data_IF_438508807266
#
_entry.id   IF_438508807266
#
_cell.length_a   1.000
_cell.length_b   1.000
_cell.length_c   1.000
_cell.angle_alpha   90.00
_cell.angle_beta   90.00
_cell.angle_gamma   90.00
#
_symmetry.space_group_name_H-M   'P 1'
#
loop_
_entity.id
_entity.type
_entity.pdbx_description
1 polymer ?
#
# COMPACT_ATOMS: atom_id res chain seq x y z
N UNK A 1 21.30 -11.77 12.54
CA UNK A 1 21.68 -10.44 12.38
C UNK A 1 22.42 -10.49 10.90
N UNK A 2 21.30 -10.22 9.74
CA UNK A 2 21.20 -10.10 8.25
C UNK A 2 20.94 -9.60 7.85
N UNK A 3 22.18 -8.79 7.53
CA UNK A 3 21.44 -7.51 6.69
C UNK A 3 21.16 -7.95 5.07
N UNK A 4 20.42 -7.47 4.69
CA UNK A 4 19.61 -8.24 3.35
C UNK A 4 19.88 -6.94 2.63
N UNK A 5 21.01 -6.95 2.14
CA UNK A 5 21.25 -5.87 0.78
C UNK A 5 20.42 -6.05 -0.37
N UNK A 6 19.81 -5.43 -0.41
CA UNK A 6 19.00 -5.65 -1.80
C UNK A 6 20.06 -5.40 -3.28
N UNK A 7 20.57 -6.15 -3.73
CA UNK A 7 21.48 -6.25 -4.50
C UNK A 7 20.83 -5.60 -5.85
N UNK A 8 20.30 -4.20 -6.21
CA UNK A 8 19.74 -4.11 -7.52
C UNK A 8 20.61 -4.60 -8.50
N UNK A 9 20.30 -5.69 -8.74
CA UNK A 9 21.06 -6.50 -10.03
C UNK A 9 20.82 -7.87 -10.58
N UNK A 10 19.58 -8.27 -9.60
CA UNK A 10 19.70 -9.69 -9.64
C UNK A 10 17.79 -9.71 -10.48
N UNK A 11 17.78 -9.82 -11.45
CA UNK A 11 16.71 -9.77 -11.99
C UNK A 11 15.54 -10.25 -10.97
N UNK A 12 14.05 -9.35 -11.05
CA UNK A 12 13.07 -9.66 -10.54
C UNK A 12 12.54 -11.20 -10.55
N UNK A 13 12.76 -12.66 -9.69
CA UNK A 13 12.22 -13.41 -9.93
C UNK A 13 11.49 -13.77 -8.35
N UNK A 14 10.73 -14.86 -8.43
CA UNK A 14 10.29 -15.44 -7.55
C UNK A 14 10.54 -16.73 -7.34
N UNK A 15 12.04 -17.08 -7.89
CA UNK A 15 12.31 -18.73 -7.39
C UNK A 15 13.36 -18.70 -5.88
N UNK A 16 13.50 -17.48 -6.17
CA UNK A 16 14.39 -17.07 -4.24
C UNK A 16 13.65 -17.16 -3.26
N UNK A 17 12.10 -17.35 -3.46
CA UNK A 17 11.33 -17.48 -2.57
C UNK A 17 11.31 -18.79 -1.68
N UNK A 18 11.84 -18.47 -0.43
CA UNK A 18 11.18 -19.61 0.40
C UNK A 18 9.89 -19.45 1.02
N UNK A 19 9.03 -20.71 0.92
CA UNK A 19 7.93 -20.97 1.38
C UNK A 19 8.06 -21.86 2.50
N UNK A 20 8.23 -21.15 3.61
CA UNK A 20 8.15 -21.84 5.36
C UNK A 20 6.56 -22.58 5.53
N UNK A 21 6.66 -23.27 6.03
CA UNK A 21 5.47 -24.31 7.23
C UNK A 21 4.78 -23.63 7.84
N UNK A 22 5.29 -22.17 8.56
CA UNK A 22 4.36 -21.01 8.73
C UNK A 22 3.74 -20.11 7.94
N UNK A 23 4.13 -20.09 6.81
CA UNK A 23 3.89 -19.21 5.84
C UNK A 23 2.79 -20.00 5.08
N UNK A 24 2.92 -21.65 4.89
CA UNK A 24 1.71 -22.71 4.51
C UNK A 24 0.50 -22.32 5.14
N UNK A 25 1.09 -22.26 6.95
CA UNK A 25 0.05 -22.62 7.55
C UNK A 25 -1.05 -21.05 8.11
N UNK A 26 -0.67 -19.61 7.41
CA UNK A 26 -0.94 -18.48 7.77
C UNK A 26 -1.84 -18.69 6.37
N UNK A 27 -1.76 -18.88 5.03
CA UNK A 27 -2.11 -18.68 3.91
C UNK A 27 -3.22 -19.70 4.19
N UNK A 28 -3.07 -21.01 4.98
CA UNK A 28 -4.11 -21.69 4.92
C UNK A 28 -5.23 -21.05 5.62
N UNK A 29 -5.11 -20.25 6.57
CA UNK A 29 -6.10 -19.74 8.23
C UNK A 29 -6.10 -18.50 7.09
N UNK A 30 -6.07 -17.78 6.56
CA UNK A 30 -6.92 -16.74 5.49
C UNK A 30 -7.64 -16.98 4.53
N UNK A 31 -6.95 -18.62 4.01
CA UNK A 31 -8.37 -18.51 2.79
C UNK A 31 -9.73 -19.84 3.14
N UNK A 32 -9.09 -20.43 4.69
CA UNK A 32 -10.68 -20.94 5.80
C UNK A 32 -11.30 -19.21 5.72
N UNK A 33 -10.65 -18.43 6.36
CA UNK A 33 -11.51 -16.74 6.64
C UNK A 33 -12.07 -16.40 5.89
N UNK A 34 -12.11 -16.36 4.47
CA UNK A 34 -12.03 -16.06 3.43
C UNK A 34 -13.53 -16.77 3.01
N UNK A 35 -13.17 -18.50 3.05
CA UNK A 35 -14.37 -19.65 2.92
C UNK A 35 -15.59 -18.98 3.45
N UNK A 36 -15.57 -18.45 4.92
CA UNK A 36 -16.08 -18.12 5.98
C UNK A 36 -16.96 -16.45 5.80
N UNK A 37 -16.63 -16.05 5.11
CA UNK A 37 -16.67 -14.02 5.03
C UNK A 37 -17.21 -14.56 3.55
N UNK A 38 -17.48 -14.85 3.20
CA UNK A 38 -18.22 -15.49 1.86
C UNK A 38 -19.44 -16.11 2.01
N UNK A 39 -19.44 -16.65 2.60
CA UNK A 39 -20.92 -17.63 3.00
C UNK A 39 -21.32 -16.29 4.05
N UNK A 40 -20.52 -15.77 5.15
CA UNK A 40 -21.47 -14.88 5.74
C UNK A 40 -22.18 -13.80 5.19
N UNK A 41 -21.65 -13.33 3.96
CA UNK A 41 -21.65 -11.81 2.92
C UNK A 41 -22.99 -12.21 2.50
N UNK A 42 -23.32 -13.62 1.82
CA UNK A 42 -25.04 -14.33 1.29
C UNK A 42 -25.81 -13.93 2.56
N UNK A 43 -25.15 -14.73 3.98
CA UNK A 43 -26.76 -14.84 4.97
C UNK A 43 -27.28 -13.85 5.80
N UNK A 44 -26.21 -12.39 5.78
CA UNK A 44 -25.92 -11.56 6.76
C UNK A 44 -25.67 -9.90 5.78
N UNK A 45 -25.78 -10.13 4.84
CA UNK A 45 -25.39 -8.70 3.90
C UNK A 45 -25.03 -7.31 4.60
N UNK A 46 -26.52 -6.57 5.62
CA UNK A 46 -25.94 -5.72 6.10
C UNK A 46 -25.58 -5.36 7.49
N UNK A 47 -25.34 -6.58 8.08
CA UNK A 47 -24.23 -7.03 9.01
C UNK A 47 -22.50 -6.88 8.42
N UNK A 48 -22.39 -7.13 7.39
CA UNK A 48 -21.23 -7.46 6.50
C UNK A 48 -20.84 -5.79 6.13
N UNK A 49 -21.92 -5.47 5.79
CA UNK A 49 -21.27 -4.02 5.41
C UNK A 49 -21.19 -2.84 6.31
N UNK A 50 -22.06 -3.35 7.62
CA UNK A 50 -21.94 -2.54 8.69
C UNK A 50 -19.74 -2.68 9.27
N UNK A 51 -20.05 -3.75 9.27
CA UNK A 51 -18.06 -4.45 10.02
C UNK A 51 -17.45 -4.21 8.71
N UNK A 52 -17.64 -4.20 7.60
CA UNK A 52 -16.74 -3.72 6.33
C UNK A 52 -16.45 -1.75 6.47
N UNK A 53 -17.63 -1.29 7.12
CA UNK A 53 -17.64 0.18 7.20
C UNK A 53 -16.37 0.71 8.76
N UNK A 54 -16.81 -0.44 9.81
CA UNK A 54 -15.85 -0.27 11.14
C UNK A 54 -14.48 -0.54 10.49
N UNK A 55 -14.29 -1.72 9.75
CA UNK A 55 -12.98 -2.20 9.84
C UNK A 55 -12.03 -1.05 8.65
N UNK A 56 -12.52 -0.95 7.55
CA UNK A 56 -12.47 0.44 6.58
C UNK A 56 -12.22 1.77 7.56
N UNK A 57 -12.53 2.33 8.74
CA UNK A 57 -12.56 3.39 9.50
C UNK A 57 -11.10 2.93 10.19
N UNK A 58 -11.07 1.92 11.14
CA UNK A 58 -9.94 1.71 11.74
C UNK A 58 -8.53 1.15 10.69
N UNK A 59 -8.59 0.84 9.52
CA UNK A 59 -7.89 0.49 9.08
C UNK A 59 -7.26 2.04 8.27
N UNK A 60 -7.90 2.65 7.84
CA UNK A 60 -7.78 4.21 7.30
C UNK A 60 -6.59 4.63 9.00
N UNK A 61 -7.63 5.05 10.09
CA UNK A 61 -6.89 5.64 11.13
C UNK A 61 -5.60 4.62 11.69
N UNK A 62 -5.68 3.57 11.29
CA UNK A 62 -4.23 3.22 11.73
C UNK A 62 -3.37 3.16 10.43
N UNK A 63 -3.01 3.35 9.78
CA UNK A 63 -2.48 3.49 8.21
C UNK A 63 -1.69 5.10 8.72
N UNK A 64 -2.92 5.93 8.76
CA UNK A 64 -2.34 7.19 9.27
C UNK A 64 -1.55 7.61 10.53
N UNK A 65 -2.64 6.98 11.48
CA UNK A 65 -1.18 6.50 12.87
C UNK A 65 0.27 6.53 12.78
N UNK A 66 0.86 5.10 11.66
CA UNK A 66 2.08 4.70 11.55
C UNK A 66 2.62 6.05 10.46
N UNK A 67 2.14 6.55 10.04
CA UNK A 67 2.69 7.67 9.88
C UNK A 67 2.41 9.21 10.13
N UNK A 68 2.41 9.05 11.64
CA UNK A 68 2.76 9.93 12.91
C UNK A 68 1.13 10.83 12.67
N UNK A 69 0.34 10.36 12.31
CA UNK A 69 -1.04 11.14 12.65
C UNK A 69 -1.90 11.28 13.65
N UNK A 70 -2.60 12.20 14.18
CA UNK A 70 -2.83 12.12 15.36
C UNK A 70 -4.13 11.49 15.66
N UNK A 71 -5.14 11.83 14.38
CA UNK A 71 -6.58 11.71 13.97
C UNK A 71 -7.11 10.34 14.84
N UNK A 72 -8.16 10.49 15.52
CA UNK A 72 -9.34 9.11 16.21
C UNK A 72 -9.69 8.85 14.89
N UNK A 73 -10.39 7.08 15.56
CA UNK A 73 -11.07 7.11 15.04
C UNK A 73 -12.37 7.84 14.93
N UNK A 74 -13.12 8.25 15.60
CA UNK A 74 -14.47 8.93 15.36
C UNK A 74 -14.15 10.41 14.22
N UNK A 75 -13.01 10.78 14.39
CA UNK A 75 -12.96 12.42 13.38
C UNK A 75 -12.41 11.43 11.67
N UNK A 76 -11.76 10.67 11.87
CA UNK A 76 -11.71 9.61 10.45
C UNK A 76 -13.06 9.01 10.27
N UNK A 77 -13.99 9.05 11.08
CA UNK A 77 -15.45 8.64 10.46
C UNK A 77 -16.31 10.00 10.29
N UNK A 78 -16.02 11.00 10.50
CA UNK A 78 -16.84 12.59 10.66
C UNK A 78 -15.99 12.58 8.99
N UNK A 79 -14.70 12.48 8.71
CA UNK A 79 -14.44 13.04 7.44
C UNK A 79 -15.04 12.14 6.29
N UNK A 80 -15.27 10.77 5.90
CA UNK A 80 -15.74 9.82 6.02
C UNK A 80 -17.07 10.01 5.29
N UNK A 81 -17.87 10.80 6.77
CA UNK A 81 -19.24 10.74 6.48
C UNK A 81 -19.55 11.93 5.65
N UNK A 82 -18.75 12.78 5.13
CA UNK A 82 -18.54 14.10 3.79
C UNK A 82 -19.11 15.61 5.23
N UNK A 83 -19.29 14.77 6.69
CA UNK A 83 -19.67 16.33 7.88
C UNK A 83 -18.59 17.10 7.88
N UNK A 84 -17.41 16.93 7.64
CA UNK A 84 -16.34 17.93 8.07
C UNK A 84 -15.96 18.69 6.74
N UNK A 85 -15.73 17.96 5.50
CA UNK A 85 -14.87 18.73 4.23
C UNK A 85 -14.78 19.89 4.06
N UNK A 86 -15.89 20.88 4.76
CA UNK A 86 -15.30 22.28 4.83
C UNK A 86 -14.27 22.83 4.72
N UNK A 87 -13.24 22.61 5.86
CA UNK A 87 -11.75 22.75 6.28
C UNK A 87 -11.19 21.56 6.72
N UNK A 88 -10.23 21.56 5.47
CA UNK A 88 -9.17 20.55 5.85
C UNK A 88 -7.78 21.06 5.66
N UNK A 89 -8.36 21.80 7.37
CA UNK A 89 -7.11 22.69 7.98
C UNK A 89 -6.08 21.93 8.07
N UNK A 90 -5.64 20.61 8.92
CA UNK A 90 -4.31 19.98 8.86
C UNK A 90 -3.90 19.61 7.95
N UNK A 91 -2.21 18.99 7.77
CA UNK A 91 -1.61 18.09 6.88
C UNK A 91 -2.50 16.58 7.18
N UNK A 92 -2.65 16.45 8.58
CA UNK A 92 -3.31 15.08 8.86
C UNK A 92 -4.90 14.42 8.60
N UNK A 93 -5.78 15.90 8.55
CA UNK A 93 -6.93 15.65 7.77
C UNK A 93 -7.12 15.69 6.52
N UNK A 94 -6.13 16.47 5.65
CA UNK A 94 -5.55 15.86 4.05
C UNK A 94 -5.30 14.93 3.08
N UNK A 95 -4.31 14.25 4.43
CA UNK A 95 -3.93 12.97 4.07
C UNK A 95 -4.70 11.65 4.11
N UNK A 96 -5.70 11.80 5.66
CA UNK A 96 -6.78 10.95 5.86
C UNK A 96 -7.93 10.93 4.71
N UNK A 97 -7.90 12.47 4.44
CA UNK A 97 -9.27 12.21 3.11
C UNK A 97 -8.42 12.03 2.06
N UNK A 98 -7.74 11.88 1.76
CA UNK A 98 -6.89 11.46 0.38
C UNK A 98 -6.95 9.73 0.18
N UNK A 99 -6.22 9.04 1.86
CA UNK A 99 -6.56 7.91 2.08
C UNK A 99 -7.74 7.16 1.70
N UNK A 100 -8.71 8.12 2.21
CA UNK A 100 -10.30 7.51 2.49
C UNK A 100 -10.73 7.46 0.91
N UNK A 101 -10.06 8.72 -0.25
CA UNK A 101 -10.43 8.72 -1.20
C UNK A 101 -10.52 7.53 -2.40
N UNK A 102 -9.08 7.15 -1.99
CA UNK A 102 -8.39 6.29 -2.27
C UNK A 102 -8.88 4.62 -2.27
N UNK A 103 -9.57 4.46 -0.90
CA UNK A 103 -10.12 3.44 -0.60
C UNK A 103 -11.53 3.22 -0.77
N UNK A 104 -12.05 4.30 -1.18
CA UNK A 104 -13.03 4.14 -1.71
C UNK A 104 -13.56 3.41 -2.89
N UNK A 105 -12.45 3.99 -4.04
CA UNK A 105 -12.37 3.76 -5.19
C UNK A 105 -12.09 2.48 -5.17
N UNK A 106 -10.68 2.02 -4.27
CA UNK A 106 -10.52 0.40 -4.82
C UNK A 106 -11.22 -0.38 -4.33
N UNK A 107 -11.98 -0.35 -3.43
CA UNK A 107 -12.98 -1.51 -2.79
C UNK A 107 -14.20 -0.97 -3.88
N UNK A 108 -14.76 -0.03 -4.24
CA UNK A 108 -15.69 0.01 -5.18
C UNK A 108 -15.26 -0.49 -6.15
N UNK A 109 -13.77 -0.12 -7.17
CA UNK A 109 -14.07 -0.43 -8.61
C UNK A 109 -12.51 -1.44 -8.84
N UNK A 110 -11.95 -2.06 -7.74
CA UNK A 110 -10.99 -2.67 -8.01
C UNK A 110 -11.16 -3.69 -9.19
N UNK A 111 -12.25 -4.75 -9.27
CA UNK A 111 -12.66 -5.37 -10.80
C UNK A 111 -12.13 -4.81 -11.86
N UNK A 112 -12.38 -3.92 -11.79
CA UNK A 112 -12.06 -2.97 -12.96
C UNK A 112 -10.84 -1.95 -13.48
N UNK A 113 -10.00 -1.74 -12.05
CA UNK A 113 -9.10 -1.72 -12.05
C UNK A 113 -7.85 -2.37 -12.17
N UNK A 114 -7.07 -2.18 -14.06
CA UNK A 114 -5.71 -2.85 -14.12
C UNK A 114 -4.41 -2.77 -13.48
N UNK A 115 -3.71 -3.45 -13.30
CA UNK A 115 -2.41 -3.76 -12.65
C UNK A 115 -1.48 -3.07 -13.27
N UNK A 116 -1.29 -1.92 -13.63
CA UNK A 116 -0.71 -1.60 -14.44
C UNK A 116 -0.05 0.34 -14.15
N UNK A 117 1.15 0.41 -14.43
CA UNK A 117 1.96 1.91 -14.09
C UNK A 117 0.85 2.88 -13.78
N UNK A 118 0.15 2.63 -15.23
CA UNK A 118 -0.82 4.22 -15.52
C UNK A 118 -1.86 4.48 -14.03
N UNK A 119 -2.49 2.90 -13.54
CA UNK A 119 -3.29 3.10 -12.85
C UNK A 119 -2.35 3.22 -11.18
N UNK A 120 -1.52 2.67 -11.24
CA UNK A 120 -0.46 3.03 -9.22
C UNK A 120 -0.22 4.24 -9.61
N UNK A 121 -0.18 5.40 -10.50
CA UNK A 121 0.06 6.88 -10.64
C UNK A 121 -1.22 7.28 -10.23
N UNK A 122 -2.22 6.98 -11.14
CA UNK A 122 -3.46 7.27 -10.81
C UNK A 122 -3.91 7.17 -9.36
N UNK A 123 -3.85 6.16 -8.85
CA UNK A 123 -3.90 5.97 -7.30
C UNK A 123 -3.33 6.69 -6.18
N UNK A 124 -2.33 6.85 -6.85
CA UNK A 124 -0.88 7.65 -6.25
C UNK A 124 -1.93 9.12 -6.02
N UNK A 125 -2.29 9.64 -7.44
CA UNK A 125 -2.98 10.97 -7.55
C UNK A 125 -3.62 11.22 -6.84
N UNK A 126 -4.66 9.85 -6.12
CA UNK A 126 -5.86 9.79 -5.45
C UNK A 126 -5.73 10.17 -4.37
N UNK A 127 -4.92 9.45 -3.82
CA UNK A 127 -3.84 9.51 -2.20
C UNK A 127 -3.60 11.29 -1.76
N UNK A 128 -3.04 11.48 -2.97
CA UNK A 128 -2.13 12.92 -2.68
C UNK A 128 -2.90 13.85 -3.22
N UNK A 129 -4.38 13.74 -3.46
CA UNK A 129 -5.59 15.15 -4.37
C UNK A 129 -5.22 16.23 -2.90
N UNK A 130 -5.35 15.74 -1.56
CA UNK A 130 -5.84 17.46 -0.98
C UNK A 130 -4.36 17.71 -0.22
N UNK A 131 -3.28 16.85 -0.37
CA UNK A 131 -2.36 17.37 -0.04
C UNK A 131 -1.66 18.86 -1.07
N UNK A 132 -1.39 20.01 -0.72
CA UNK A 132 -0.86 20.77 -0.96
C UNK A 132 0.52 20.43 -1.48
N UNK A 133 1.43 20.54 -0.10
CA UNK A 133 2.92 20.02 -0.25
C UNK A 133 3.42 18.42 -1.51
N UNK A 134 2.38 18.29 -2.06
CA UNK A 134 2.56 16.93 -2.23
C UNK A 134 2.39 17.39 -3.93
N UNK A 135 1.84 18.59 -4.56
CA UNK A 135 0.96 18.63 -5.62
C UNK A 135 2.07 18.17 -7.10
N UNK A 136 3.41 18.76 -6.54
CA UNK A 136 4.42 18.07 -7.53
C UNK A 136 4.88 16.73 -7.68
N UNK A 137 4.46 16.17 -6.99
CA UNK A 137 4.77 14.79 -6.85
C UNK A 137 3.78 13.57 -7.26
N UNK A 138 2.30 14.15 -7.31
CA UNK A 138 1.17 13.66 -7.41
C UNK A 138 1.34 12.39 -8.86
N UNK A 139 1.30 11.70 -8.84
CA UNK A 139 1.13 10.03 -9.89
C UNK A 139 2.51 10.68 -10.81
N UNK A 140 3.82 10.65 -10.29
CA UNK A 140 4.78 10.93 -10.34
C UNK A 140 5.77 10.38 -10.32
N UNK A 141 6.83 9.71 -10.67
CA UNK A 141 7.79 8.63 -10.27
C UNK A 141 8.78 10.32 -9.44
N UNK A 142 9.43 9.32 -8.51
CA UNK A 142 10.35 10.61 -7.70
C UNK A 142 11.60 11.26 -8.75
N UNK A 143 11.88 12.39 -8.63
CA UNK A 143 13.07 13.20 -9.55
C UNK A 143 14.26 13.01 -8.73
N UNK A 144 14.31 13.08 -7.44
CA UNK A 144 15.49 13.34 -6.22
C UNK A 144 15.68 11.63 -5.90
N UNK A 145 17.05 11.68 -5.14
CA UNK A 145 17.10 10.22 -4.65
C UNK A 145 16.50 10.33 -3.40
N UNK A 146 16.55 9.93 -2.66
CA UNK A 146 14.86 9.49 -1.53
C UNK A 146 15.70 8.12 -0.59
N UNK A 147 17.35 7.80 -0.43
CA UNK A 147 17.75 6.94 0.51
C UNK A 147 17.34 6.74 2.00
N UNK A 148 17.75 5.64 2.61
CA UNK A 148 17.22 5.43 4.24
C UNK A 148 18.96 6.04 4.70
N UNK A 149 19.42 6.71 5.53
CA UNK A 149 20.29 7.39 5.99
C UNK A 149 20.28 7.54 7.07
N UNK A 150 21.31 6.99 7.64
CA UNK A 150 21.38 7.19 9.58
C UNK A 150 22.25 8.36 9.67
N UNK A 151 22.06 9.02 10.74
CA UNK A 151 22.48 10.10 11.12
C UNK A 151 22.44 10.18 12.94
N UNK A 152 24.04 10.59 13.19
CA UNK A 152 24.31 10.36 14.55
C UNK A 152 23.42 11.74 15.48
N UNK A 153 23.62 11.79 16.70
CA UNK A 153 23.02 12.85 17.55
C UNK A 153 23.24 13.70 17.38
N UNK A 154 24.12 14.24 16.80
CA UNK A 154 24.25 15.61 16.13
C UNK A 154 23.38 15.99 15.07
N UNK A 155 23.06 15.27 13.92
CA UNK A 155 22.48 15.06 12.90
C UNK A 155 23.21 15.22 11.95
N UNK A 156 24.57 14.74 12.11
CA UNK A 156 25.22 14.26 10.57
C UNK A 156 24.82 13.22 10.13
N UNK A 157 25.23 13.09 8.89
CA UNK A 157 24.78 11.41 8.35
C UNK A 157 26.03 10.61 8.22
N UNK A 158 25.88 9.45 9.43
CA UNK A 158 27.12 8.50 8.88
C UNK A 158 26.99 7.49 7.95
N UNK A 159 25.87 7.45 7.52
CA UNK A 159 26.03 6.80 6.55
C UNK A 159 24.36 6.46 5.58
N UNK A 160 24.40 5.62 4.53
CA UNK A 160 22.78 4.89 3.97
C UNK A 160 22.80 3.74 4.61
N UNK A 161 21.50 3.64 5.29
CA UNK A 161 21.12 2.34 5.74
C UNK A 161 20.25 1.05 4.32
N UNK A 162 19.36 1.91 3.93
CA UNK A 162 19.29 1.23 2.33
C UNK A 162 19.44 2.70 0.95
N UNK A 163 19.47 1.91 0.14
CA UNK A 163 20.00 2.72 -1.27
C UNK A 163 18.64 2.16 -1.58
N UNK A 164 17.86 3.29 -2.02
CA UNK A 164 16.54 3.09 -3.17
C UNK A 164 17.19 3.45 -4.71
N UNK A 165 15.91 2.59 -5.86
CA UNK A 165 16.52 2.86 -7.08
C UNK A 165 16.39 4.30 -7.26
N UNK A 166 17.55 4.52 -8.38
CA UNK A 166 17.65 6.23 -8.66
C UNK A 166 16.50 6.38 -9.56
N UNK A 167 16.22 7.50 -9.29
CA UNK A 167 15.11 8.49 -10.30
C UNK A 167 15.03 8.03 -11.94
N UNK A 168 16.47 7.82 -12.39
CA UNK A 168 16.59 7.38 -13.82
C UNK A 168 16.20 5.68 -13.83
N UNK A 169 17.00 5.05 -12.82
CA UNK A 169 16.14 3.89 -12.97
C UNK A 169 14.82 3.04 -12.61
N UNK A 170 13.56 4.17 -11.57
CA UNK A 170 12.63 3.77 -11.12
C UNK A 170 11.54 3.72 -12.01
N UNK A 171 11.36 4.07 -12.96
CA UNK A 171 10.13 4.03 -14.36
C UNK A 171 10.58 2.41 -14.91
N UNK A 172 11.76 1.89 -15.19
CA UNK A 172 11.87 0.93 -15.44
C UNK A 172 11.72 -0.44 -15.28
N UNK A 173 12.17 -0.36 -13.81
CA UNK A 173 12.08 -1.23 -12.58
C UNK A 173 10.76 -1.43 -11.85
N UNK A 174 10.08 -0.11 -12.23
CA UNK A 174 8.34 -0.11 -11.99
C UNK A 174 7.75 -1.18 -13.00
N UNK A 175 8.19 -0.99 -14.43
CA UNK A 175 7.72 -1.85 -15.69
C UNK A 175 7.93 -3.48 -15.25
N UNK A 176 9.02 -3.86 -14.87
CA UNK A 176 9.80 -4.79 -14.63
C UNK A 176 8.69 -5.66 -13.58
N UNK A 177 8.45 -4.62 -12.42
CA UNK A 177 7.90 -5.22 -11.12
C UNK A 177 6.69 -5.50 -11.55
N UNK A 178 6.07 -4.46 -12.84
CA UNK A 178 4.78 -5.15 -12.73
C UNK A 178 4.65 -6.02 -13.85
N UNK A 179 5.44 -5.97 -14.80
CA UNK A 179 5.25 -7.29 -15.75
C UNK A 179 5.05 -8.50 -14.77
N UNK A 180 6.26 -8.72 -13.80
CA UNK A 180 6.76 -9.77 -13.04
C UNK A 180 5.01 -10.06 -12.23
N UNK A 181 4.81 -8.99 -11.34
CA UNK A 181 2.92 -9.39 -10.81
C UNK A 181 1.94 -9.93 -12.10
N UNK A 182 2.13 -9.31 -13.16
CA UNK A 182 1.42 -9.80 -13.91
C UNK A 182 1.39 -11.46 -14.50
N UNK A 183 2.55 -11.52 -14.92
CA UNK A 183 2.86 -12.29 -15.38
C UNK A 183 2.96 -13.96 -14.06
N UNK A 184 2.92 -13.41 -12.93
CA UNK A 184 2.90 -14.64 -11.56
C UNK A 184 2.03 -14.92 -11.68
N UNK A 185 0.47 -13.71 -11.84
CA UNK A 185 -0.99 -13.72 -11.46
C UNK A 185 -1.54 -14.55 -13.23
N UNK A 186 -0.74 -14.62 -14.48
CA UNK A 186 -1.41 -15.80 -15.72
C UNK A 186 -0.71 -16.98 -15.57
N UNK A 187 0.23 -17.08 -14.86
CA UNK A 187 1.00 -18.43 -14.32
C UNK A 187 -0.09 -19.26 -13.48
N UNK A 188 -0.78 -18.04 -12.12
CA UNK A 188 -1.41 -19.09 -11.39
C UNK A 188 -0.39 -19.66 -10.64
N UNK A 189 0.80 -20.16 -10.45
CA UNK A 189 1.75 -20.82 -9.85
C UNK A 189 1.62 -20.92 -8.51
N UNK A 190 1.79 -19.45 -8.41
CA UNK A 190 1.77 -18.89 -6.74
C UNK A 190 1.14 -18.32 -5.94
N UNK A 191 0.49 -18.78 -4.83
CA UNK A 191 -0.51 -17.86 -3.84
C UNK A 191 -0.69 -16.21 -4.43
N UNK A 192 -1.89 -15.88 -4.34
CA UNK A 192 -2.22 -14.24 -4.53
C UNK A 192 -1.51 -13.48 -3.15
N UNK A 193 -1.33 -13.78 -1.90
CA UNK A 193 -0.01 -13.38 -1.05
C UNK A 193 1.00 -13.38 -1.11
N UNK A 194 1.72 -14.55 -1.78
CA UNK A 194 2.84 -14.63 -1.76
C UNK A 194 3.18 -13.41 -3.00
N UNK A 195 3.04 -13.19 -3.98
CA UNK A 195 3.02 -12.48 -5.28
C UNK A 195 2.75 -11.44 -4.64
N UNK A 196 1.74 -10.59 -3.40
CA UNK A 196 1.84 -8.85 -3.06
C UNK A 196 2.63 -9.33 -2.22
N UNK A 197 3.32 -10.03 -1.03
CA UNK A 197 4.76 -10.12 -0.68
C UNK A 197 5.90 -9.85 -1.45
N UNK A 198 5.75 -10.39 -2.57
CA UNK A 198 6.91 -9.41 -3.46
C UNK A 198 6.89 -8.42 -3.62
N UNK A 199 5.51 -7.78 -4.38
CA UNK A 199 5.34 -6.84 -4.83
C UNK A 199 5.90 -5.82 -3.48
N UNK A 200 5.71 -6.30 -2.26
CA UNK A 200 5.62 -4.99 -1.19
C UNK A 200 7.04 -5.14 -0.92
N UNK A 201 7.46 -6.13 -0.79
CA UNK A 201 8.92 -6.05 -0.56
C UNK A 201 10.10 -5.28 -1.63
N UNK A 202 9.48 -5.25 -2.81
CA UNK A 202 10.41 -4.66 -3.64
C UNK A 202 10.20 -3.09 -4.23
N UNK A 203 8.73 -3.27 -4.05
CA UNK A 203 7.96 -1.69 -4.31
C UNK A 203 8.39 -0.74 -3.26
#
# INVERSE_FOLDING_TARGET
MGVIGCVFGCMLNTQSLVITSEILNLIARIDEFKGVWRTMGTLAPDRMSALRRVATIESIGSSNRIEGSKLSDKEVEKLLSGLSIQTLDTRDDQEVAGYAALMDLVLGSWADIPFDENHIKQLHQVLLRHSAKDERHRGQYKTNSNHVAAFDENGTQIGIVFQTATPFDTPRLMQELVSLVNDERHKAELHPLLIIGVFVVVF
#
